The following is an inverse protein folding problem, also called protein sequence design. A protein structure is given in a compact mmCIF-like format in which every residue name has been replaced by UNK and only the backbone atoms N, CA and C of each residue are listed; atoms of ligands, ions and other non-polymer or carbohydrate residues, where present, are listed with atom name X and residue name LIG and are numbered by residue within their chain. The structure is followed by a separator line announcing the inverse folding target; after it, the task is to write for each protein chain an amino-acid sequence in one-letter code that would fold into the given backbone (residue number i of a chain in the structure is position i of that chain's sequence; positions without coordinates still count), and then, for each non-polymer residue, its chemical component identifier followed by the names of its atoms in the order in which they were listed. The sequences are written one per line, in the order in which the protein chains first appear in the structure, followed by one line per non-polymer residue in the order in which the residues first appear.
data_IF_153925057989
#
_entry.id   IF_153925057989
#
_cell.length_a   1.000
_cell.length_b   1.000
_cell.length_c   1.000
_cell.angle_alpha   90.00
_cell.angle_beta   90.00
_cell.angle_gamma   90.00
#
_symmetry.space_group_name_H-M   'P 1'
#
loop_
_entity.id
_entity.type
_entity.pdbx_description
1 polymer ?
#
# COMPACT_ATOMS: atom_id res chain seq x y z
N UNK A 1 -2.37 -6.42 -13.65
CA UNK A 1 -0.99 -5.88 -13.83
C UNK A 1 -0.80 -4.63 -14.64
N UNK A 2 0.18 -4.24 -14.75
CA UNK A 2 0.56 -2.64 -15.49
C UNK A 2 1.60 -3.49 -16.61
N UNK A 3 1.25 -2.96 -17.68
CA UNK A 3 1.99 -2.91 -18.84
C UNK A 3 3.53 -2.46 -18.85
N UNK A 4 4.44 -3.72 -19.26
CA UNK A 4 5.75 -2.73 -18.71
C UNK A 4 6.31 -3.87 -19.45
N UNK A 5 7.68 -2.98 -19.87
CA UNK A 5 8.72 -4.25 -20.57
C UNK A 5 8.80 -5.56 -19.77
N UNK A 6 8.90 -5.26 -18.43
CA UNK A 6 9.17 -7.08 -18.12
C UNK A 6 7.46 -7.61 -18.02
N UNK A 7 6.66 -7.92 -17.99
CA UNK A 7 5.45 -8.12 -18.18
C UNK A 7 5.40 -8.34 -19.63
N UNK A 8 5.75 -7.83 -20.59
CA UNK A 8 4.95 -7.87 -22.32
C UNK A 8 6.16 -8.38 -22.80
N UNK A 9 7.51 -8.74 -22.54
CA UNK A 9 8.22 -8.55 -23.45
C UNK A 9 8.89 -10.34 -22.89
N UNK A 10 8.28 -11.00 -23.51
CA UNK A 10 8.97 -12.71 -23.60
C UNK A 10 10.66 -13.01 -23.09
N UNK A 11 11.54 -12.10 -24.11
CA UNK A 11 12.80 -12.17 -24.06
C UNK A 11 14.17 -11.60 -22.81
N UNK A 12 13.14 -11.68 -21.56
CA UNK A 12 13.69 -11.28 -20.21
C UNK A 12 13.76 -12.77 -19.69
N UNK A 13 13.73 -13.74 -20.02
CA UNK A 13 13.78 -15.19 -20.26
C UNK A 13 12.76 -15.39 -18.72
N UNK A 14 12.01 -14.91 -18.40
CA UNK A 14 10.73 -14.93 -17.22
C UNK A 14 9.58 -15.72 -18.07
N UNK A 15 9.44 -15.34 -19.49
CA UNK A 15 8.07 -15.95 -19.82
C UNK A 15 7.59 -13.99 -20.05
N UNK A 16 5.96 -14.74 -20.61
CA UNK A 16 4.93 -13.23 -20.60
C UNK A 16 4.66 -13.30 -19.52
N UNK A 17 3.92 -12.15 -18.86
CA UNK A 17 2.88 -11.86 -17.81
C UNK A 17 3.97 -11.91 -16.55
N UNK A 18 3.45 -12.65 -15.08
CA UNK A 18 3.99 -12.92 -13.80
C UNK A 18 5.20 -13.76 -13.81
N UNK A 19 5.66 -14.35 -14.60
CA UNK A 19 6.77 -15.06 -14.88
C UNK A 19 8.21 -14.23 -13.90
N UNK A 20 8.39 -13.11 -14.24
CA UNK A 20 9.61 -12.40 -14.09
C UNK A 20 9.56 -11.81 -12.28
N UNK A 21 8.41 -11.73 -12.12
CA UNK A 21 8.05 -11.46 -10.87
C UNK A 21 8.22 -13.12 -9.86
N UNK A 22 8.08 -13.83 -10.19
CA UNK A 22 8.25 -15.41 -9.90
C UNK A 22 9.76 -15.43 -9.94
N UNK A 23 10.36 -15.08 -10.76
CA UNK A 23 11.88 -15.26 -10.82
C UNK A 23 12.20 -14.51 -9.73
N UNK A 24 12.18 -13.43 -9.64
CA UNK A 24 12.68 -12.20 -8.98
C UNK A 24 12.53 -12.60 -7.80
N UNK A 25 11.61 -13.39 -7.11
CA UNK A 25 11.00 -13.66 -5.56
C UNK A 25 11.87 -15.38 -5.18
N UNK A 26 11.96 -16.13 -6.25
CA UNK A 26 12.92 -17.39 -6.33
C UNK A 26 14.56 -16.81 -6.14
N UNK A 27 14.95 -16.15 -6.52
CA UNK A 27 16.22 -15.88 -6.90
C UNK A 27 16.55 -14.39 -5.31
N UNK A 28 15.73 -14.25 -4.57
CA UNK A 28 15.92 -13.07 -3.57
C UNK A 28 15.70 -14.26 -2.32
N UNK A 29 14.80 -15.53 -2.73
CA UNK A 29 15.32 -16.62 -1.82
C UNK A 29 16.58 -17.17 -1.72
N UNK A 30 16.57 -17.39 -2.54
CA UNK A 30 17.93 -18.09 -3.14
C UNK A 30 19.29 -17.28 -2.26
N UNK A 31 19.61 -16.09 -2.62
CA UNK A 31 20.62 -14.91 -2.28
C UNK A 31 20.23 -14.93 -0.61
N UNK A 32 19.02 -14.88 0.38
CA UNK A 32 18.83 -14.72 1.47
C UNK A 32 17.51 -15.39 1.98
N UNK A 33 18.15 -16.98 2.03
CA UNK A 33 16.76 -17.50 2.46
C UNK A 33 15.79 -17.26 3.68
N UNK A 34 16.50 -15.70 4.97
CA UNK A 34 15.97 -15.56 6.00
C UNK A 34 14.82 -14.04 5.55
N UNK A 35 15.43 -13.41 4.28
CA UNK A 35 14.53 -12.59 4.24
C UNK A 35 13.36 -12.67 3.48
N UNK A 36 11.88 -12.08 4.01
CA UNK A 36 10.64 -11.98 3.71
C UNK A 36 10.58 -10.86 2.16
N UNK A 37 9.85 -11.62 1.66
CA UNK A 37 9.62 -11.22 0.22
C UNK A 37 8.45 -11.07 -0.24
N UNK A 38 8.32 -9.80 -0.07
CA UNK A 38 6.94 -8.84 -1.07
C UNK A 38 6.68 -8.48 -1.91
N UNK A 39 5.09 -8.37 -2.93
CA UNK A 39 5.01 -7.87 -4.03
C UNK A 39 4.29 -6.44 -3.61
N UNK A 40 4.81 -5.74 -4.01
CA UNK A 40 4.09 -3.79 -3.86
C UNK A 40 3.86 -3.37 -4.96
N UNK A 41 2.64 -2.86 -4.87
CA UNK A 41 1.64 -2.26 -5.95
C UNK A 41 1.27 -0.76 -5.34
N UNK A 42 0.55 0.05 -6.12
CA UNK A 42 -0.17 1.07 -6.05
C UNK A 42 -1.69 0.87 -6.73
N UNK A 43 -2.45 1.37 -6.45
CA UNK A 43 -3.82 1.40 -6.83
C UNK A 43 -4.54 -0.16 -6.65
N UNK A 44 -4.17 -0.70 -5.92
CA UNK A 44 -4.41 -2.48 -5.23
C UNK A 44 -5.11 -2.06 -4.23
N UNK A 45 -4.69 -1.11 -3.35
CA UNK A 45 -6.09 -1.02 -2.06
C UNK A 45 -7.51 -1.49 -2.01
N UNK A 46 -8.15 -1.22 -3.06
CA UNK A 46 -9.37 -1.78 -3.27
C UNK A 46 -9.88 -2.80 -3.89
N UNK A 47 -10.81 -3.68 -4.53
CA UNK A 47 -11.12 -4.64 -5.01
C UNK A 47 -11.77 -4.05 -6.20
N UNK A 48 -10.80 -4.18 -7.34
CA UNK A 48 -10.47 -3.81 -8.31
C UNK A 48 -10.02 -4.78 -9.29
N UNK A 49 -9.81 -4.64 -10.87
CA UNK A 49 -9.41 -5.30 -11.63
C UNK A 49 -7.62 -5.62 -11.61
N UNK A 50 -7.31 -4.53 -11.00
CA UNK A 50 -5.90 -4.38 -10.82
C UNK A 50 -5.19 -5.19 -9.33
N UNK A 51 -6.62 -4.78 -8.38
CA UNK A 51 -6.11 -6.01 -7.37
C UNK A 51 -6.45 -7.66 -7.58
N UNK A 52 -7.41 -7.44 -8.27
CA UNK A 52 -7.91 -8.74 -8.83
C UNK A 52 -6.66 -9.77 -9.54
N UNK A 53 -6.53 -9.26 -10.01
CA UNK A 53 -4.83 -9.97 -11.04
C UNK A 53 -3.93 -10.19 -10.07
N UNK A 54 -3.84 -9.36 -9.17
CA UNK A 54 -2.46 -9.38 -8.01
C UNK A 54 -2.78 -10.74 -6.92
N UNK A 55 -4.58 -10.63 -6.89
CA UNK A 55 -4.61 -11.77 -6.05
C UNK A 55 -4.81 -13.25 -6.72
N UNK A 56 -4.86 -12.98 -7.84
CA UNK A 56 -4.87 -14.46 -9.01
C UNK A 56 -3.26 -14.67 -9.03
N UNK A 57 -2.34 -14.17 -9.01
CA UNK A 57 -0.67 -14.09 -8.80
C UNK A 57 -0.76 -14.67 -8.10
N UNK A 58 -0.81 -13.98 -6.78
CA UNK A 58 -0.43 -14.26 -5.36
C UNK A 58 -1.15 -16.01 -5.05
N UNK A 59 -2.72 -16.23 -5.49
CA UNK A 59 -3.38 -17.56 -5.17
C UNK A 59 -2.39 -18.66 -6.48
N UNK A 60 -2.03 -18.27 -6.85
CA UNK A 60 -1.23 -19.37 -7.91
C UNK A 60 0.17 -19.54 -7.75
N UNK A 61 0.56 -18.53 -6.98
CA UNK A 61 2.35 -18.23 -6.55
C UNK A 61 2.20 -19.06 -4.93
N UNK A 62 1.01 -19.24 -4.50
CA UNK A 62 1.09 -19.93 -3.18
C UNK A 62 1.04 -21.60 -3.73
N UNK A 63 -0.03 -21.83 -4.60
CA UNK A 63 -0.20 -23.06 -4.96
C UNK A 63 0.94 -23.92 -5.49
N UNK A 64 1.98 -23.19 -6.32
CA UNK A 64 3.05 -23.44 -6.52
C UNK A 64 4.38 -22.95 -5.68
N UNK A 65 4.41 -23.09 -4.64
CA UNK A 65 4.87 -22.74 -3.29
C UNK A 65 6.33 -21.61 -4.07
N UNK A 66 5.61 -20.74 -4.88
CA UNK A 66 6.60 -19.65 -4.96
C UNK A 66 6.90 -18.91 -3.95
N UNK A 67 8.23 -18.30 -3.58
CA UNK A 67 8.23 -18.42 -2.33
C UNK A 67 7.98 -16.39 -2.05
N UNK A 68 6.59 -16.53 -2.27
CA UNK A 68 5.66 -15.16 -1.68
C UNK A 68 5.43 -14.86 -0.22
N UNK A 69 6.18 -13.80 0.69
CA UNK A 69 5.81 -13.37 2.09
C UNK A 69 4.70 -12.85 2.03
N UNK A 70 4.16 -11.97 1.20
CA UNK A 70 3.39 -10.96 1.81
C UNK A 70 3.12 -9.85 0.40
N UNK A 71 1.97 -9.21 0.66
CA UNK A 71 2.06 -8.32 -0.48
C UNK A 71 1.72 -7.26 0.62
N UNK A 72 2.71 -5.79 -0.31
CA UNK A 72 2.59 -4.57 -0.19
C UNK A 72 1.54 -3.58 -0.71
N UNK A 73 0.90 -2.83 -0.01
CA UNK A 73 -0.16 -1.63 -0.78
C UNK A 73 0.86 -0.25 -0.26
N UNK A 74 0.34 0.16 -1.33
CA UNK A 74 1.76 1.95 -1.76
C UNK A 74 0.55 2.50 -0.54
N UNK A 75 -0.81 2.68 -0.87
CA UNK A 75 -1.68 3.44 -0.39
C UNK A 75 -1.47 4.78 -0.60
N UNK A 76 -1.04 5.65 -1.64
CA UNK A 76 -1.48 6.90 -2.33
C UNK A 76 -2.87 7.28 -2.30
N UNK A 77 -3.12 7.43 -1.17
CA UNK A 77 -4.24 8.27 -1.55
C UNK A 77 -4.99 9.91 -1.17
N UNK A 78 -6.31 10.10 -1.73
CA UNK A 78 -6.92 11.17 -1.31
C UNK A 78 -8.03 11.07 -0.55
N UNK A 79 -8.31 12.50 -0.05
CA UNK A 79 -9.80 12.69 0.77
C UNK A 79 -10.76 11.09 0.32
N UNK A 80 -11.12 11.45 -1.33
CA UNK A 80 -11.92 10.71 -1.63
C UNK A 80 -12.26 8.89 -1.20
N UNK A 81 -10.87 8.52 -0.83
CA UNK A 81 -10.78 7.19 -0.06
C UNK A 81 -11.25 6.94 1.15
N UNK A 82 -11.80 8.11 1.96
CA UNK A 82 -12.70 8.37 3.12
C UNK A 82 -14.44 7.75 2.44
N UNK A 83 -14.89 7.53 1.34
CA UNK A 83 -15.79 7.04 1.18
C UNK A 83 -15.90 5.90 1.50
N UNK A 84 -17.45 5.46 2.55
CA UNK A 84 -17.80 4.13 3.41
C UNK A 84 -17.30 2.79 2.21
N UNK A 85 -17.93 2.80 0.99
CA UNK A 85 -17.75 1.74 -0.16
C UNK A 85 -16.20 1.56 -0.52
N UNK A 86 -15.09 3.07 -0.48
CA UNK A 86 -13.72 2.18 0.07
C UNK A 86 -12.92 1.86 0.36
N UNK A 87 -13.30 2.08 2.12
CA UNK A 87 -12.81 1.67 2.97
C UNK A 87 -13.33 0.10 3.56
N UNK A 88 -14.23 0.32 2.69
CA UNK A 88 -15.28 -1.24 3.26
C UNK A 88 -14.79 -2.20 2.07
N UNK A 89 -14.03 -1.87 0.92
CA UNK A 89 -13.91 -2.41 -0.27
C UNK A 89 -12.08 -3.17 -0.15
N UNK A 90 -11.55 -2.13 0.53
CA UNK A 90 -9.67 -2.01 1.07
C UNK A 90 -10.12 -2.94 2.15
N UNK A 91 -11.29 -3.12 3.19
CA UNK A 91 -10.95 -3.99 4.44
C UNK A 91 -11.16 -5.64 3.76
N UNK A 92 -12.23 -5.61 3.03
CA UNK A 92 -12.25 -6.71 2.00
C UNK A 92 -11.48 -7.61 1.05
N UNK A 93 -10.56 -6.42 0.63
CA UNK A 93 -9.04 -6.97 -0.13
C UNK A 93 -8.21 -7.33 1.09
N UNK A 94 -8.19 -6.48 1.95
CA UNK A 94 -7.07 -6.79 2.95
C UNK A 94 -7.32 -8.33 3.35
N UNK A 95 -8.70 -8.51 3.71
CA UNK A 95 -8.79 -9.78 4.27
C UNK A 95 -8.70 -10.98 3.16
N UNK A 96 -9.05 -10.87 2.15
CA UNK A 96 -8.52 -11.97 0.97
C UNK A 96 -7.67 -12.45 1.12
N UNK A 97 -6.69 -11.34 1.45
CA UNK A 97 -4.84 -11.63 1.10
C UNK A 97 -4.41 -12.55 1.99
N UNK A 98 -4.50 -11.65 3.51
CA UNK A 98 -4.71 -12.23 4.79
C UNK A 98 -5.53 -14.30 4.84
N UNK A 99 -5.89 -14.33 4.46
CA UNK A 99 -6.79 -15.70 3.89
C UNK A 99 -5.82 -16.66 3.22
N UNK A 100 -5.00 -15.99 2.25
CA UNK A 100 -3.62 -16.81 1.53
C UNK A 100 -2.38 -16.97 2.07
N UNK A 101 -2.79 -16.83 3.69
CA UNK A 101 -1.46 -16.50 4.61
C UNK A 101 -0.49 -15.82 4.06
N UNK A 102 -0.62 -14.78 3.88
CA UNK A 102 0.19 -13.66 3.14
C UNK A 102 0.55 -12.60 4.25
N UNK A 103 1.59 -12.29 4.67
CA UNK A 103 1.29 -10.80 5.63
C UNK A 103 1.38 -9.80 4.89
N UNK A 104 0.57 -8.50 5.51
CA UNK A 104 -0.15 -7.32 4.61
C UNK A 104 0.56 -6.38 5.09
N UNK A 105 1.13 -5.50 4.30
CA UNK A 105 1.98 -4.17 4.69
C UNK A 105 1.09 -3.13 3.60
N UNK A 106 1.46 -1.73 4.95
CA UNK A 106 0.94 -0.57 3.88
C UNK A 106 2.05 0.19 4.17
N UNK A 107 2.78 0.38 3.02
CA UNK A 107 4.11 0.63 2.54
C UNK A 107 4.38 2.05 2.08
N UNK A 108 3.66 3.14 1.78
CA UNK A 108 3.96 4.20 1.13
C UNK A 108 3.03 4.81 1.55
N UNK A 109 2.22 5.36 2.50
CA UNK A 109 1.25 5.68 2.91
C UNK A 109 1.32 7.57 3.02
N UNK A 110 0.13 8.00 2.02
CA UNK A 110 0.12 9.46 2.23
C UNK A 110 -0.87 9.61 1.60
N UNK A 111 -2.03 10.71 1.93
CA UNK A 111 -3.13 10.97 1.93
C UNK A 111 -3.08 12.53 1.40
N UNK A 112 -3.23 13.22 -0.08
CA UNK A 112 -2.40 13.80 -0.44
C UNK A 112 -4.24 15.02 -0.12
N UNK A 113 -3.55 16.11 0.06
CA UNK A 113 -4.65 17.27 0.12
C UNK A 113 -4.52 18.29 -1.41
N UNK A 114 -6.14 18.67 -1.33
CA UNK A 114 -5.63 20.09 -2.17
C UNK A 114 -5.51 21.66 -1.65
N UNK A 115 -6.41 21.61 -0.57
CA UNK A 115 -6.21 22.64 0.34
C UNK A 115 -5.61 22.04 1.51
N UNK A 116 -5.13 23.23 3.09
CA UNK A 116 -4.87 23.10 4.17
C UNK A 116 -5.78 23.57 4.79
N UNK A 117 -7.48 23.47 4.58
CA UNK A 117 -8.13 24.17 5.60
C UNK A 117 -8.32 23.40 6.67
N UNK A 118 -8.91 24.08 7.58
CA UNK A 118 -9.30 22.86 8.96
C UNK A 118 -10.09 21.39 8.60
N UNK A 119 -11.13 21.56 7.90
CA UNK A 119 -11.81 20.75 7.33
C UNK A 119 -11.33 19.74 6.54
N UNK A 120 -10.48 20.06 5.59
CA UNK A 120 -9.32 18.94 4.81
C UNK A 120 -8.55 17.80 5.79
N UNK A 121 -7.70 19.33 6.44
CA UNK A 121 -6.33 18.23 7.85
C UNK A 121 -7.60 17.55 8.41
N UNK A 122 -8.39 18.12 9.16
CA UNK A 122 -9.35 16.85 9.49
C UNK A 122 -9.86 15.79 9.01
N UNK A 123 -10.41 15.69 8.07
CA UNK A 123 -10.63 14.79 7.25
C UNK A 123 -9.16 14.15 6.87
N UNK A 124 -8.29 14.56 6.36
CA UNK A 124 -7.60 13.90 6.43
C UNK A 124 -6.86 12.99 7.48
N UNK A 125 -7.25 13.75 9.00
CA UNK A 125 -6.33 12.84 10.32
C UNK A 125 -7.63 11.64 10.75
N UNK A 126 -8.88 11.79 10.10
CA UNK A 126 -9.92 10.32 10.10
C UNK A 126 -9.24 9.92 9.40
N UNK A 127 -8.81 10.06 8.11
CA UNK A 127 -8.42 8.70 7.20
C UNK A 127 -7.43 8.13 7.77
N UNK A 128 -6.75 8.60 8.01
CA UNK A 128 -5.12 7.89 8.76
C UNK A 128 -5.49 7.55 9.55
N UNK A 129 -6.50 7.68 10.32
CA UNK A 129 -6.95 6.45 11.43
C UNK A 129 -7.80 5.59 11.32
N UNK A 130 -8.97 5.81 10.25
CA UNK A 130 -9.24 4.73 9.81
C UNK A 130 -8.36 3.39 9.36
N UNK A 131 -7.39 4.03 8.10
CA UNK A 131 -6.27 3.14 7.51
C UNK A 131 -5.73 2.61 8.60
N UNK A 132 -4.88 3.17 9.42
CA UNK A 132 -4.48 2.21 10.70
C UNK A 132 -5.24 0.97 11.42
N UNK A 133 -6.93 1.71 11.73
CA UNK A 133 -7.67 0.87 12.48
C UNK A 133 -7.52 -0.62 11.50
N UNK A 134 -8.09 -0.45 10.05
CA UNK A 134 -8.25 -1.50 8.75
C UNK A 134 -7.19 -2.39 8.85
N UNK A 135 -5.99 -1.74 9.30
CA UNK A 135 -4.72 -3.11 9.36
C UNK A 135 -4.88 -3.75 10.78
N UNK A 136 -5.00 -3.01 11.62
CA UNK A 136 -5.05 -3.56 12.82
C UNK A 136 -5.99 -5.02 13.50
N UNK A 137 -6.68 -4.48 12.39
CA UNK A 137 -8.32 -5.78 12.33
C UNK A 137 -7.66 -6.83 11.98
N UNK A 138 -6.86 -7.24 10.98
CA UNK A 138 -6.54 -7.89 9.85
C UNK A 138 -4.76 -8.51 10.73
N UNK A 139 -5.26 -9.56 10.88
CA UNK A 139 -3.32 -10.47 11.85
C UNK A 139 -2.80 -10.91 10.82
N UNK A 140 -2.79 -10.89 9.62
CA UNK A 140 -2.20 -10.64 8.38
C UNK A 140 -1.09 -9.53 8.91
N UNK A 141 -1.70 -8.18 8.81
CA UNK A 141 -1.58 -7.10 8.29
C UNK A 141 0.15 -6.72 9.88
N UNK A 142 1.25 -6.27 9.27
CA UNK A 142 2.13 -6.23 10.00
C UNK A 142 2.46 -4.90 9.77
N UNK A 143 2.87 -3.93 9.47
CA UNK A 143 3.21 -2.92 8.79
C UNK A 143 2.78 -1.73 8.46
N UNK A 144 2.42 -0.40 8.78
CA UNK A 144 2.20 0.72 8.83
C UNK A 144 3.70 1.40 8.32
N UNK A 145 3.56 2.20 6.63
CA UNK A 145 4.64 2.84 7.08
C UNK A 145 4.60 4.05 5.99
N UNK A 146 4.61 5.32 6.56
CA UNK A 146 4.24 6.82 5.57
C UNK A 146 5.24 6.76 4.59
N UNK A 147 5.17 7.11 3.61
CA UNK A 147 6.32 7.73 2.39
C UNK A 147 7.04 9.33 2.29
N UNK A 148 7.60 9.02 3.60
CA UNK A 148 8.06 10.24 3.90
C UNK A 148 7.24 10.76 5.58
N UNK A 149 7.90 12.07 6.08
CA UNK A 149 7.49 11.82 7.16
C UNK A 149 6.62 13.82 7.63
N UNK A 150 7.39 14.62 6.68
CA UNK A 150 6.84 15.95 6.25
C UNK A 150 6.09 16.08 4.83
N UNK A 151 5.51 16.88 5.11
CA UNK A 151 5.42 17.45 3.53
C UNK A 151 6.85 18.72 2.69
N UNK A 152 7.16 19.15 3.83
CA UNK A 152 8.56 20.13 2.82
C UNK A 152 8.98 18.66 1.53
N UNK A 153 9.60 17.74 2.04
CA UNK A 153 9.97 17.04 1.20
C UNK A 153 9.10 15.84 0.45
N UNK A 154 7.89 16.22 0.45
CA UNK A 154 7.33 15.40 -0.02
C UNK A 154 6.82 15.26 -2.03
N UNK A 155 7.16 14.31 -2.27
CA UNK A 155 7.04 14.02 -3.66
C UNK A 155 5.61 14.35 -4.70
N UNK A 156 4.65 14.60 -3.69
CA UNK A 156 2.77 14.85 -3.85
C UNK A 156 3.21 15.89 -4.83
N UNK A 157 3.97 16.77 -4.47
CA UNK A 157 3.83 18.15 -5.14
C UNK A 157 4.37 18.34 -7.01
N UNK A 158 5.55 17.46 -6.55
CA UNK A 158 6.15 17.44 -7.76
C UNK A 158 5.39 16.76 -8.71
N UNK A 159 4.71 15.52 -8.56
CA UNK A 159 4.07 14.81 -9.41
C UNK A 159 2.83 14.86 -9.70
N UNK A 160 1.85 15.44 -8.72
CA UNK A 160 0.68 15.89 -8.84
C UNK A 160 0.12 17.09 -8.18
N UNK A 161 0.49 18.13 -9.74
CA UNK A 161 0.04 19.65 -9.78
C UNK A 161 -1.08 19.66 -8.84
N UNK A 162 -0.71 20.60 -7.92
CA UNK A 162 -2.19 21.27 -6.85
C UNK A 162 -2.31 20.37 -5.56
N UNK A 163 -1.61 19.33 -5.50
CA UNK A 163 -1.79 18.67 -4.33
C UNK A 163 -1.01 18.62 -3.21
N UNK A 164 -0.66 18.95 -2.07
CA UNK A 164 0.23 18.71 -1.35
C UNK A 164 -0.19 18.05 0.55
N UNK A 165 0.44 18.54 1.26
CA UNK A 165 -0.22 18.67 2.74
C UNK A 165 -0.21 17.40 2.99
N UNK A 166 0.51 16.05 2.75
CA UNK A 166 -0.04 14.67 2.60
C UNK A 166 0.45 14.05 3.98
N UNK A 167 1.48 14.32 4.06
CA UNK A 167 2.50 13.56 5.26
C UNK A 167 1.99 14.09 6.89
N UNK A 168 2.42 13.05 8.28
CA UNK A 168 1.92 13.41 9.51
C UNK A 168 2.90 14.57 9.90
N UNK A 169 3.20 15.40 9.89
CA UNK A 169 4.14 16.48 10.09
C UNK A 169 3.97 17.45 9.32
N UNK A 170 4.20 18.81 9.15
CA UNK A 170 4.15 19.86 8.49
C UNK A 170 5.76 20.15 7.69
N UNK A 171 5.37 21.71 7.39
CA UNK A 171 6.76 22.10 6.32
C UNK A 171 7.74 22.71 7.78
N UNK A 172 7.36 22.70 9.10
CA UNK A 172 7.84 23.58 10.56
C UNK A 172 8.25 22.75 11.11
N UNK A 173 7.92 21.04 10.92
CA UNK A 173 7.97 19.87 11.56
C UNK A 173 7.37 20.09 12.72
N UNK A 174 5.93 20.47 12.51
CA UNK A 174 4.73 20.17 13.57
C UNK A 174 3.84 19.38 13.37
N UNK A 175 3.62 18.54 14.21
CA UNK A 175 2.92 17.15 14.20
C UNK A 175 1.22 17.83 14.06
N UNK A 176 0.85 17.26 12.63
CA UNK A 176 -0.25 17.70 12.34
C UNK A 176 -1.47 16.70 13.12
N UNK A 177 -3.13 17.05 12.65
CA UNK A 177 -3.91 15.96 13.29
C UNK A 177 -3.85 14.58 13.03
N UNK A 178 -3.31 14.32 12.09
CA UNK A 178 -3.41 13.38 11.29
C UNK A 178 -2.44 12.27 12.39
N UNK A 179 -0.99 12.82 12.62
CA UNK A 179 0.05 12.20 13.47
C UNK A 179 -0.90 11.78 15.25
N UNK A 180 -1.72 12.69 15.61
CA UNK A 180 -2.26 12.23 16.73
C UNK A 180 -3.36 11.03 16.03
N UNK A 181 -3.83 11.16 15.01
CA UNK A 181 -5.52 10.19 14.93
C UNK A 181 -4.54 8.71 14.35
N UNK A 182 -3.24 8.61 13.60
CA UNK A 182 -2.71 7.32 13.50
C UNK A 182 -2.09 6.91 15.28
N UNK A 183 -1.28 7.48 16.12
CA UNK A 183 -0.75 7.11 16.92
C UNK A 183 -2.00 6.63 17.80
N UNK A 184 -3.45 7.43 18.00
CA UNK A 184 -3.86 6.87 18.90
C UNK A 184 -4.68 5.49 18.47
N UNK A 185 -4.87 5.55 16.94
CA UNK A 185 -5.28 3.99 16.91
C UNK A 185 -4.11 2.97 16.75
N UNK A 186 -3.41 3.44 16.84
CA UNK A 186 -2.15 2.12 17.22
C UNK A 186 -2.06 1.81 18.97
N UNK A 187 -2.81 2.88 19.42
CA UNK A 187 -2.55 2.64 21.09
C UNK A 187 -3.66 2.07 21.76
N UNK A 188 -4.48 1.89 20.78
CA UNK A 188 -6.06 0.79 21.07
C UNK A 188 -5.43 -0.25 21.18
#
# INVERSE_FOLDING_TARGET
MRSTLWYDQPGIGAGSGAGYIEKGLRWARAADPNAKRFYNDYDAEEINAKSDAIYAMAKDFKKRGVPLDGIGFQTHVTLTFDEPNKLASYAKNLERFAKLGLDLHITELDVRLTDSSPASVEAQAHLYGEITRLCLQQPGCKLIQTWGFTGKYSWIPGFFKGYGWDLLWDDNYWKKPAYAALHDALAQ
#
